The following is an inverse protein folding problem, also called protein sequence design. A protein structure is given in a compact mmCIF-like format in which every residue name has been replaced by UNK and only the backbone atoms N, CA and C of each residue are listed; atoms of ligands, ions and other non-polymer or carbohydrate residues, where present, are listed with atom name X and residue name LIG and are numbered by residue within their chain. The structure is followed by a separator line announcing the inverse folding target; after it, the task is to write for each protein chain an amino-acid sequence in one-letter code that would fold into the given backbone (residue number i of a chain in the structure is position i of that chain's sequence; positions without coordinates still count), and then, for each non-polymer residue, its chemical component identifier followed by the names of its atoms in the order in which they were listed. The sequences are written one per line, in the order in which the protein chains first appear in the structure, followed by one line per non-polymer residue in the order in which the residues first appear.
data_IF_820172595673
#
_entry.id   IF_820172595673
#
_cell.length_a   1.000
_cell.length_b   1.000
_cell.length_c   1.000
_cell.angle_alpha   90.00
_cell.angle_beta   90.00
_cell.angle_gamma   90.00
#
_symmetry.space_group_name_H-M   'P 1'
#
loop_
_entity.id
_entity.type
_entity.pdbx_description
1 polymer ?
#
# COMPACT_ATOMS: atom_id res chain seq x y z
N UNK A 1 4.91 -12.61 -23.05
CA UNK A 1 6.12 -13.62 -22.42
C UNK A 1 7.51 -13.06 -23.41
N UNK A 2 8.49 -12.95 -22.76
CA UNK A 2 9.89 -12.79 -22.65
C UNK A 2 10.98 -14.02 -22.29
N UNK A 3 11.73 -14.38 -23.50
CA UNK A 3 12.36 -15.30 -23.24
C UNK A 3 14.19 -14.64 -22.20
N UNK A 4 14.93 -15.52 -21.66
CA UNK A 4 15.87 -15.14 -20.84
C UNK A 4 17.14 -14.50 -21.90
N UNK A 5 16.91 -14.75 -22.92
CA UNK A 5 17.80 -14.04 -24.23
C UNK A 5 17.28 -12.70 -24.64
N UNK A 6 16.10 -12.43 -25.07
CA UNK A 6 15.14 -11.64 -24.67
C UNK A 6 15.20 -10.34 -23.84
N UNK A 7 14.89 -10.91 -22.72
CA UNK A 7 15.62 -10.19 -21.21
C UNK A 7 17.07 -9.11 -21.56
N UNK A 8 17.98 -10.44 -21.44
CA UNK A 8 19.31 -9.66 -21.79
C UNK A 8 19.54 -8.40 -22.71
N UNK A 9 19.25 -8.98 -23.90
CA UNK A 9 19.64 -7.79 -24.97
C UNK A 9 18.59 -6.92 -24.40
N UNK A 10 16.99 -6.24 -24.03
CA UNK A 10 16.63 -5.11 -23.63
C UNK A 10 17.31 -5.00 -22.39
N UNK A 11 17.72 -5.29 -21.50
CA UNK A 11 17.95 -4.80 -20.36
C UNK A 11 19.23 -5.11 -19.82
N UNK A 12 20.64 -5.11 -20.44
CA UNK A 12 21.44 -5.99 -20.19
C UNK A 12 22.43 -5.29 -18.93
N UNK A 13 22.01 -4.43 -18.38
CA UNK A 13 22.63 -4.17 -16.84
C UNK A 13 21.71 -4.80 -16.47
N UNK A 14 21.11 -5.53 -16.36
CA UNK A 14 20.40 -6.96 -14.64
C UNK A 14 20.87 -8.30 -15.50
N UNK A 15 21.56 -8.80 -14.31
CA UNK A 15 22.11 -10.10 -14.35
C UNK A 15 21.14 -10.97 -13.60
N UNK A 16 20.86 -12.10 -15.24
CA UNK A 16 19.36 -12.65 -15.38
C UNK A 16 20.07 -14.28 -15.33
N UNK A 17 20.72 -14.62 -14.90
CA UNK A 17 21.10 -15.93 -14.65
C UNK A 17 20.06 -17.48 -14.24
N UNK A 18 19.67 -16.78 -13.17
CA UNK A 18 18.76 -17.41 -12.50
C UNK A 18 17.09 -17.26 -13.40
N UNK A 19 17.19 -16.73 -14.46
CA UNK A 19 15.66 -16.11 -14.82
C UNK A 19 15.68 -16.54 -16.18
N UNK A 20 14.27 -17.57 -16.13
CA UNK A 20 14.16 -18.46 -17.63
C UNK A 20 13.15 -17.56 -18.20
N UNK A 21 12.68 -16.83 -17.84
CA UNK A 21 11.27 -15.63 -18.72
C UNK A 21 10.90 -14.56 -18.00
N UNK A 22 10.41 -13.64 -18.64
CA UNK A 22 8.90 -12.72 -17.90
C UNK A 22 8.42 -12.17 -18.67
N UNK A 23 7.58 -11.67 -17.76
CA UNK A 23 5.86 -10.97 -18.30
C UNK A 23 6.82 -9.55 -19.21
N UNK A 24 6.52 -9.00 -19.36
CA UNK A 24 6.16 -7.28 -20.06
C UNK A 24 4.85 -6.86 -20.44
N UNK A 25 4.11 -6.19 -19.34
CA UNK A 25 2.94 -5.43 -19.96
C UNK A 25 3.48 -3.97 -20.10
N UNK A 26 3.20 -3.76 -21.20
CA UNK A 26 3.79 -2.34 -21.84
C UNK A 26 3.16 -1.40 -21.09
N UNK A 27 1.84 -1.71 -20.95
CA UNK A 27 0.69 -0.26 -20.53
C UNK A 27 1.33 -0.43 -18.56
N UNK A 28 1.98 -1.20 -18.40
CA UNK A 28 2.06 -1.09 -16.74
C UNK A 28 2.73 0.00 -16.60
N UNK A 29 2.64 0.62 -14.83
CA UNK A 29 4.11 1.75 -14.69
C UNK A 29 3.98 1.90 -13.29
N UNK A 30 4.30 3.41 -12.81
CA UNK A 30 4.22 3.25 -11.26
C UNK A 30 3.23 4.36 -11.07
N UNK A 31 2.55 4.79 -10.12
CA UNK A 31 2.22 5.93 -8.90
C UNK A 31 3.15 6.45 -8.19
N UNK A 32 3.16 7.83 -8.72
CA UNK A 32 3.66 9.35 -7.41
C UNK A 32 2.46 9.35 -6.20
N UNK A 33 2.80 8.56 -4.98
CA UNK A 33 1.56 8.06 -4.38
C UNK A 33 1.52 10.01 -3.59
N UNK A 34 2.33 10.82 -3.53
CA UNK A 34 2.07 11.94 -2.67
C UNK A 34 1.40 12.42 -4.06
N UNK A 35 2.13 13.06 -5.54
CA UNK A 35 0.81 13.49 -6.31
C UNK A 35 -0.47 13.43 -6.22
N UNK A 36 -0.48 12.45 -6.84
CA UNK A 36 -1.91 11.38 -6.89
C UNK A 36 -2.72 11.83 -5.75
N UNK A 37 -2.24 11.54 -4.21
CA UNK A 37 -3.45 11.68 -3.02
C UNK A 37 -3.56 13.14 -3.03
N UNK A 38 -2.59 14.12 -3.64
CA UNK A 38 -2.99 15.73 -3.42
C UNK A 38 -3.57 16.29 -4.85
N UNK A 39 -3.73 15.70 -6.02
CA UNK A 39 -4.79 15.91 -6.77
C UNK A 39 -6.31 15.26 -6.33
N UNK A 40 -6.20 14.42 -5.93
CA UNK A 40 -6.96 13.91 -5.63
C UNK A 40 -8.36 15.00 -4.42
N UNK A 41 -7.50 15.14 -3.30
CA UNK A 41 -7.75 16.43 -2.15
C UNK A 41 -8.36 17.47 -3.13
N UNK A 42 -7.15 17.79 -4.21
CA UNK A 42 -7.41 19.32 -4.81
C UNK A 42 -8.88 19.17 -5.75
N UNK A 43 -9.47 17.64 -6.55
CA UNK A 43 -10.08 17.87 -7.09
C UNK A 43 -11.38 17.78 -6.66
N UNK A 44 -11.48 17.20 -4.95
CA UNK A 44 -12.46 16.86 -4.19
C UNK A 44 -12.73 18.62 -3.42
N UNK A 45 -11.95 19.07 -3.31
CA UNK A 45 -12.29 20.47 -2.76
C UNK A 45 -12.92 21.27 -3.84
N UNK A 46 -12.30 21.47 -5.17
CA UNK A 46 -12.71 21.75 -5.95
C UNK A 46 -14.39 22.34 -6.84
N UNK A 47 -14.90 20.54 -6.06
CA UNK A 47 -16.13 19.91 -6.14
C UNK A 47 -17.10 20.57 -5.11
N UNK A 48 -16.60 21.45 -4.60
CA UNK A 48 -16.68 21.42 -3.17
C UNK A 48 -16.82 20.71 -1.77
N UNK A 49 -16.29 20.00 -1.87
CA UNK A 49 -15.73 18.91 -0.47
C UNK A 49 -14.84 20.03 0.62
N UNK A 50 -15.14 19.53 1.75
CA UNK A 50 -14.37 20.10 3.06
C UNK A 50 -13.31 19.22 3.38
N UNK A 51 -12.02 19.43 3.07
CA UNK A 51 -10.69 18.70 3.16
C UNK A 51 -10.24 19.16 5.06
N UNK A 52 -10.26 18.19 5.87
CA UNK A 52 -9.68 19.16 7.27
C UNK A 52 -8.65 17.95 7.79
N UNK A 53 -6.86 18.36 8.28
CA UNK A 53 -6.18 17.81 8.84
C UNK A 53 -6.50 17.63 10.12
N UNK A 54 -7.05 16.45 10.68
CA UNK A 54 -7.43 16.24 12.13
C UNK A 54 -7.67 14.72 12.07
N UNK A 55 -7.28 14.39 13.59
CA UNK A 55 -7.58 13.02 13.92
C UNK A 55 -8.49 12.36 14.41
N UNK A 56 -9.58 11.36 13.83
CA UNK A 56 -10.40 10.93 14.97
C UNK A 56 -9.94 10.72 15.82
N UNK A 57 -11.28 10.49 17.34
CA UNK A 57 -10.75 10.04 18.46
C UNK A 57 -11.57 8.41 18.03
N UNK A 58 -10.36 7.11 18.40
CA UNK A 58 -11.54 6.00 18.28
C UNK A 58 -12.31 6.12 19.85
N UNK A 59 -12.80 6.70 20.60
CA UNK A 59 -13.68 7.02 21.91
C UNK A 59 -14.77 6.62 20.86
N UNK A 60 -15.82 5.64 21.80
CA UNK A 60 -17.23 5.32 21.69
C UNK A 60 -17.44 5.19 19.67
N UNK A 61 -16.72 4.98 18.92
CA UNK A 61 -16.78 4.83 17.50
C UNK A 61 -17.50 3.25 17.08
N UNK A 62 -17.24 2.46 18.30
CA UNK A 62 -18.24 0.97 18.23
C UNK A 62 -19.54 0.87 19.42
N UNK A 63 -20.05 2.15 19.61
CA UNK A 63 -21.19 1.98 20.60
C UNK A 63 -22.35 1.82 20.09
N UNK A 64 -22.93 1.35 20.27
CA UNK A 64 -24.47 1.62 19.93
C UNK A 64 -25.53 2.89 20.02
N UNK A 65 -24.75 3.58 20.71
CA UNK A 65 -25.05 4.97 21.01
C UNK A 65 -24.20 6.29 19.92
N UNK A 66 -23.26 5.60 19.03
CA UNK A 66 -22.07 6.17 18.26
C UNK A 66 -23.62 7.30 17.42
N UNK A 67 -23.16 8.61 17.38
CA UNK A 67 -24.07 9.99 16.67
C UNK A 67 -22.96 10.95 16.01
N UNK A 68 -21.37 10.80 16.55
CA UNK A 68 -20.82 11.55 15.84
C UNK A 68 -19.47 11.53 16.17
N UNK A 69 -18.93 12.14 15.38
CA UNK A 69 -17.22 11.77 15.38
C UNK A 69 -16.76 12.81 16.25
N UNK A 70 -15.79 12.41 17.00
CA UNK A 70 -14.93 13.36 18.15
C UNK A 70 -13.72 13.36 17.56
N UNK A 71 -13.54 14.65 17.18
CA UNK A 71 -12.09 15.05 16.63
C UNK A 71 -10.95 15.52 17.33
N UNK A 72 -9.97 15.07 17.48
CA UNK A 72 -8.31 15.63 18.42
C UNK A 72 -8.54 17.08 18.80
N UNK A 73 -9.04 17.70 17.54
CA UNK A 73 -8.88 20.04 18.32
C UNK A 73 -10.44 19.63 19.31
N UNK A 74 -11.01 18.62 19.85
CA UNK A 74 -12.22 18.64 20.59
C UNK A 74 -13.72 19.36 20.02
N UNK A 75 -13.48 19.21 18.28
CA UNK A 75 -15.04 19.20 17.59
C UNK A 75 -15.70 18.03 17.46
N UNK A 76 -16.45 18.21 17.35
CA UNK A 76 -17.88 16.88 16.41
C UNK A 76 -17.92 17.17 15.22
N UNK A 77 -18.10 16.39 14.17
CA UNK A 77 -18.48 16.12 13.41
C UNK A 77 -19.73 15.03 13.03
N UNK A 78 -20.91 15.65 12.82
CA UNK A 78 -22.10 14.64 12.06
C UNK A 78 -22.19 14.77 10.58
N UNK A 79 -22.70 13.86 10.66
CA UNK A 79 -22.87 13.17 9.06
C UNK A 79 -24.26 12.14 8.93
N UNK A 80 -24.56 11.88 7.69
CA UNK A 80 -25.69 11.08 7.51
C UNK A 80 -24.54 9.49 7.19
N UNK A 81 -23.50 9.57 6.47
CA UNK A 81 -22.77 8.61 6.19
C UNK A 81 -21.70 8.72 6.56
N UNK A 82 -20.74 7.92 7.32
CA UNK A 82 -19.11 7.95 7.75
C UNK A 82 -18.57 6.80 6.75
N UNK A 83 -17.39 6.70 6.23
CA UNK A 83 -16.65 6.05 5.27
C UNK A 83 -15.45 6.07 5.81
N UNK A 84 -15.19 5.06 6.97
CA UNK A 84 -13.17 5.00 7.70
C UNK A 84 -12.82 4.28 6.32
N UNK A 85 -11.73 5.04 5.75
CA UNK A 85 -10.40 4.48 5.12
C UNK A 85 -9.25 4.89 5.67
N UNK A 86 -9.44 4.77 6.86
CA UNK A 86 -8.08 4.64 7.72
C UNK A 86 -7.08 3.74 7.75
N UNK A 87 -6.72 3.24 6.49
CA UNK A 87 -5.92 2.11 6.47
C UNK A 87 -5.12 1.44 7.93
N UNK A 88 -4.32 1.36 8.01
CA UNK A 88 -3.56 0.87 8.77
C UNK A 88 -4.28 1.10 10.32
N UNK A 89 -4.91 2.30 10.31
CA UNK A 89 -5.22 2.60 11.66
C UNK A 89 -6.71 2.35 11.98
N UNK A 90 -6.85 1.05 11.07
CA UNK A 90 -8.73 0.49 11.13
C UNK A 90 -8.80 -0.48 12.45
N UNK A 91 -8.08 -1.57 12.55
CA UNK A 91 -7.47 -2.31 13.65
C UNK A 91 -7.54 -1.38 14.66
N UNK A 92 -6.88 -0.32 14.72
CA UNK A 92 -7.03 0.23 16.21
C UNK A 92 -8.31 1.32 16.39
N UNK A 93 -8.98 1.25 15.41
CA UNK A 93 -10.38 2.69 15.55
C UNK A 93 -11.66 1.62 15.83
N UNK A 94 -11.60 0.65 15.41
CA UNK A 94 -12.31 -0.61 15.39
C UNK A 94 -11.90 -2.03 16.00
N UNK A 95 -11.34 -1.62 17.27
CA UNK A 95 -10.79 -3.27 17.58
C UNK A 95 -11.59 -3.98 18.00
N UNK A 96 -12.82 -4.33 18.22
CA UNK A 96 -14.21 -5.61 17.95
C UNK A 96 -14.31 -6.07 17.07
N UNK A 97 -14.64 -4.78 15.79
CA UNK A 97 -14.72 -5.84 14.49
C UNK A 97 -14.00 -5.94 13.57
N UNK A 98 -12.63 -5.17 13.35
CA UNK A 98 -11.37 -5.55 12.75
C UNK A 98 -9.78 -5.78 13.46
N UNK A 99 -9.80 -5.62 14.65
CA UNK A 99 -8.85 -5.69 15.52
C UNK A 99 -8.25 -6.88 15.17
N UNK A 100 -8.66 -8.08 14.73
CA UNK A 100 -8.02 -9.01 14.32
C UNK A 100 -7.76 -9.35 12.78
N UNK A 101 -8.51 -8.93 12.04
CA UNK A 101 -8.46 -8.35 10.63
C UNK A 101 -7.27 -7.68 10.29
N UNK A 102 -7.43 -6.84 10.60
CA UNK A 102 -6.08 -5.89 10.22
C UNK A 102 -5.06 -5.92 11.24
N UNK A 103 -3.69 -6.78 10.55
CA UNK A 103 -2.75 -6.26 11.29
C UNK A 103 -1.98 -5.49 10.26
N UNK A 104 -1.22 -4.79 10.90
CA UNK A 104 -0.22 -3.32 10.03
C UNK A 104 1.09 -4.41 10.52
N UNK A 105 1.85 -4.12 9.08
CA UNK A 105 2.95 -4.71 9.57
C UNK A 105 3.93 -3.74 8.70
N UNK A 106 5.30 -3.74 9.15
CA UNK A 106 6.53 -3.04 9.07
C UNK A 106 6.97 -3.32 7.17
N UNK A 107 7.36 -2.36 6.32
CA UNK A 107 7.49 -2.34 4.99
C UNK A 107 8.67 -1.27 4.92
N UNK A 108 9.95 -1.94 4.31
CA UNK A 108 10.81 -0.88 4.43
C UNK A 108 11.25 -0.70 2.55
N UNK A 109 11.35 0.39 2.34
CA UNK A 109 11.70 0.89 0.70
C UNK A 109 13.04 1.67 1.32
N UNK A 110 14.07 1.65 -0.35
CA UNK A 110 15.36 1.96 -0.09
C UNK A 110 15.64 2.69 -1.75
N UNK A 111 15.95 3.66 -1.55
CA UNK A 111 16.67 4.61 -2.74
C UNK A 111 18.21 4.67 -2.93
N UNK A 112 18.97 4.31 -4.06
CA UNK A 112 20.07 4.04 -4.03
C UNK A 112 20.26 5.48 -5.56
N UNK A 113 21.24 5.79 -5.30
CA UNK A 113 21.73 6.70 -6.17
C UNK A 113 22.89 5.87 -7.36
N UNK A 114 22.16 5.56 -8.62
CA UNK A 114 22.71 4.97 -9.68
C UNK A 114 24.12 5.33 -10.10
N UNK A 115 25.29 4.69 -10.76
CA UNK A 115 26.38 5.43 -11.40
C UNK A 115 26.23 6.87 -12.04
N UNK A 116 26.54 7.66 -11.83
CA UNK A 116 26.81 9.08 -12.48
C UNK A 116 26.73 8.46 -13.93
N UNK A 117 26.12 9.33 -14.49
CA UNK A 117 25.92 9.13 -15.90
C UNK A 117 25.18 8.04 -16.76
N UNK A 118 24.97 7.23 -15.58
CA UNK A 118 24.56 5.72 -16.62
C UNK A 118 23.07 5.83 -16.57
N UNK A 119 22.43 6.07 -17.34
CA UNK A 119 20.89 6.45 -17.93
C UNK A 119 20.20 4.92 -18.15
N UNK A 120 20.97 3.99 -18.20
CA UNK A 120 20.44 2.72 -17.77
C UNK A 120 19.23 2.24 -16.43
N UNK A 121 19.83 2.86 -15.69
CA UNK A 121 18.73 3.15 -14.53
C UNK A 121 17.74 3.93 -13.87
N UNK A 122 17.37 4.67 -14.90
CA UNK A 122 16.23 5.71 -15.25
C UNK A 122 14.66 5.41 -15.81
N UNK A 123 13.98 5.98 -15.75
CA UNK A 123 12.80 5.42 -16.13
C UNK A 123 12.42 4.93 -17.39
N UNK A 124 13.43 6.18 -18.39
CA UNK A 124 13.33 6.15 -19.88
C UNK A 124 14.34 4.94 -20.47
N UNK A 125 14.65 4.10 -19.41
CA UNK A 125 15.54 3.00 -20.10
C UNK A 125 15.37 1.69 -19.44
N UNK A 126 14.58 1.89 -18.72
CA UNK A 126 14.39 0.50 -17.61
C UNK A 126 12.92 0.91 -17.19
N UNK A 127 12.14 -0.52 -17.40
CA UNK A 127 11.02 -0.33 -16.09
C UNK A 127 10.91 -0.34 -15.02
N UNK A 128 9.65 -0.40 -14.76
CA UNK A 128 9.42 -0.95 -13.02
C UNK A 128 9.18 -2.35 -13.20
N UNK A 129 9.86 -3.17 -11.95
CA UNK A 129 10.08 -4.44 -12.31
C UNK A 129 9.55 -5.16 -10.92
N UNK A 130 9.19 -6.41 -11.25
CA UNK A 130 9.11 -7.40 -9.95
C UNK A 130 10.24 -8.41 -10.40
N UNK A 131 11.03 -9.21 -9.28
CA UNK A 131 11.65 -9.97 -9.21
C UNK A 131 10.95 -11.24 -8.46
N UNK A 132 10.44 -12.37 -9.18
CA UNK A 132 10.06 -13.55 -7.89
C UNK A 132 10.54 -14.77 -8.17
N UNK A 133 11.39 -14.47 -8.33
CA UNK A 133 12.53 -15.55 -8.73
C UNK A 133 13.35 -16.75 -7.34
N UNK A 134 13.00 -15.61 -5.74
CA UNK A 134 13.28 -16.52 -4.94
C UNK A 134 12.26 -15.74 -3.70
N UNK A 135 12.65 -14.75 -3.77
CA UNK A 135 11.62 -13.39 -2.62
C UNK A 135 11.41 -12.42 -3.74
N UNK A 136 10.02 -12.17 -3.56
CA UNK A 136 9.69 -10.74 -4.12
C UNK A 136 10.60 -10.02 -4.04
N UNK A 137 11.51 -9.28 -5.06
CA UNK A 137 11.91 -7.54 -4.76
C UNK A 137 10.96 -6.90 -6.07
N UNK A 138 11.23 -5.82 -5.50
CA UNK A 138 10.82 -4.56 -6.76
C UNK A 138 11.50 -3.39 -6.77
N UNK A 139 10.96 -2.63 -7.88
CA UNK A 139 11.96 -1.52 -8.03
C UNK A 139 11.09 -0.90 -8.83
N UNK A 140 11.87 0.33 -9.18
CA UNK A 140 11.11 1.71 -9.80
C UNK A 140 12.22 2.32 -9.91
N UNK A 141 12.59 2.66 -11.18
CA UNK A 141 14.11 3.54 -11.77
C UNK A 141 13.72 5.04 -11.88
N UNK A 142 14.48 5.35 -10.98
CA UNK A 142 14.70 7.08 -11.04
C UNK A 142 13.57 8.11 -11.12
N UNK A 143 12.50 7.96 -11.00
CA UNK A 143 11.17 9.04 -10.90
C UNK A 143 11.70 10.06 -9.44
N UNK A 144 11.09 11.09 -10.31
CA UNK A 144 11.37 12.37 -9.43
C UNK A 144 12.89 12.74 -9.44
N UNK A 145 14.10 12.24 -9.61
CA UNK A 145 15.08 12.42 -9.26
C UNK A 145 15.47 11.55 -7.77
N UNK A 146 14.53 10.68 -7.06
CA UNK A 146 14.50 10.46 -5.68
C UNK A 146 15.78 8.94 -5.89
N UNK A 147 16.03 8.67 -6.85
CA UNK A 147 17.02 7.79 -6.99
C UNK A 147 16.54 6.30 -7.63
N UNK A 148 17.36 4.98 -7.22
CA UNK A 148 17.32 4.00 -7.96
C UNK A 148 15.82 2.73 -6.61
N UNK A 149 14.64 3.11 -6.62
CA UNK A 149 13.97 2.37 -5.51
C UNK A 149 14.08 0.63 -5.58
N UNK A 150 14.22 0.27 -4.70
CA UNK A 150 14.50 -1.33 -4.38
C UNK A 150 13.87 -1.16 -3.09
N UNK A 151 12.66 -2.51 -2.71
CA UNK A 151 11.86 -2.92 -1.90
C UNK A 151 12.39 -4.79 -2.15
N UNK A 152 12.26 -5.34 -0.64
CA UNK A 152 11.72 -6.40 -0.10
C UNK A 152 10.51 -6.09 -0.01
N UNK A 153 9.34 -7.11 -0.94
CA UNK A 153 7.75 -6.93 -0.80
C UNK A 153 7.52 -8.32 0.86
N UNK A 154 8.54 -9.21 1.02
CA UNK A 154 8.37 -10.13 2.35
C UNK A 154 7.32 -9.24 3.19
N UNK A 155 6.73 -9.59 4.03
CA UNK A 155 5.34 -9.26 5.00
C UNK A 155 6.82 -8.82 6.11
N UNK A 156 6.80 -7.71 6.89
CA UNK A 156 7.12 -7.29 7.81
C UNK A 156 6.98 -7.98 8.75
N UNK A 157 7.88 -7.32 9.88
CA UNK A 157 6.76 -7.59 11.70
C UNK A 157 5.67 -7.06 11.58
N UNK A 158 4.87 -7.46 12.77
CA UNK A 158 3.99 -6.55 13.25
C UNK A 158 4.37 -5.13 13.57
N UNK A 159 3.43 -4.18 13.30
CA UNK A 159 4.00 -2.76 13.40
C UNK A 159 2.99 -1.75 14.22
N UNK A 160 2.96 -1.09 14.92
CA UNK A 160 2.60 0.15 15.36
C UNK A 160 2.37 1.40 14.08
N UNK A 161 1.35 1.86 14.08
CA UNK A 161 1.05 2.88 12.76
C UNK A 161 1.59 4.17 13.28
N UNK A 162 0.84 4.34 14.65
CA UNK A 162 0.87 5.56 15.32
C UNK A 162 2.50 5.84 16.20
N UNK A 163 3.18 4.69 16.76
CA UNK A 163 3.82 4.86 18.08
C UNK A 163 5.25 3.96 17.00
N UNK A 164 5.12 3.18 16.43
CA UNK A 164 6.24 2.21 16.04
C UNK A 164 7.45 2.81 14.80
N UNK A 165 8.57 2.35 15.41
CA UNK A 165 9.94 3.27 14.94
C UNK A 165 10.00 3.24 13.41
N UNK A 166 10.39 4.10 12.83
CA UNK A 166 10.56 4.58 11.79
C UNK A 166 12.03 4.48 11.31
N UNK A 167 13.24 4.20 11.86
CA UNK A 167 14.20 3.96 11.66
C UNK A 167 14.65 2.97 10.86
N UNK A 168 15.61 2.84 10.04
CA UNK A 168 15.70 2.05 9.23
C UNK A 168 16.79 0.80 9.56
N UNK A 169 16.29 -0.27 9.12
CA UNK A 169 16.77 -1.69 9.54
C UNK A 169 18.00 -1.86 9.02
N UNK A 170 19.30 -2.10 9.55
CA UNK A 170 20.66 -2.61 9.26
C UNK A 170 20.85 -3.69 8.33
N UNK A 171 19.82 -4.49 9.37
CA UNK A 171 19.11 -5.89 8.62
C UNK A 171 18.91 -6.17 6.75
N UNK A 172 17.86 -4.93 6.76
CA UNK A 172 17.27 -5.11 5.56
C UNK A 172 17.65 -4.47 4.65
N UNK A 173 18.56 -3.05 5.08
CA UNK A 173 19.68 -2.50 4.02
C UNK A 173 20.45 -3.57 3.21
N UNK A 174 21.19 -4.59 4.72
CA UNK A 174 21.84 -5.22 4.18
C UNK A 174 21.58 -6.29 2.94
N UNK A 175 20.23 -7.43 3.13
CA UNK A 175 19.74 -7.55 2.93
C UNK A 175 19.13 -7.35 1.58
N UNK A 176 18.64 -5.96 0.70
CA UNK A 176 18.51 -5.01 -0.22
C UNK A 176 19.92 -4.94 -0.78
N UNK A 177 20.88 -4.43 -0.23
CA UNK A 177 22.45 -4.29 -1.01
C UNK A 177 22.75 -5.74 -1.49
N UNK A 178 22.37 -6.98 -0.75
CA UNK A 178 23.38 -7.85 -1.22
C UNK A 178 22.12 -8.35 -2.78
N UNK A 179 20.70 -8.16 -2.99
CA UNK A 179 19.88 -8.08 -3.84
C UNK A 179 20.78 -7.89 -4.87
N UNK A 180 20.35 -6.27 -4.94
CA UNK A 180 21.13 -5.22 -5.69
C UNK A 180 22.52 -5.26 -6.05
N UNK A 181 23.57 -6.05 -5.61
CA UNK A 181 25.00 -6.23 -5.98
C UNK A 181 24.74 -7.51 -7.09
N UNK A 182 24.18 -8.13 -6.59
CA UNK A 182 23.91 -9.76 -7.61
C UNK A 182 22.72 -9.15 -8.82
N UNK A 183 21.39 -8.55 -8.83
CA UNK A 183 20.91 -8.47 -9.66
C UNK A 183 20.95 -7.33 -10.70
N UNK A 184 21.77 -6.03 -10.13
CA UNK A 184 22.25 -4.92 -10.52
C UNK A 184 23.73 -4.62 -10.27
N UNK A 185 24.78 -5.65 -10.83
CA UNK A 185 26.24 -5.32 -10.67
C UNK A 185 26.31 -4.03 -10.74
N UNK A 186 26.57 -3.03 -11.61
CA UNK A 186 26.50 -1.96 -11.61
C UNK A 186 26.05 -0.94 -10.59
N UNK A 187 25.25 -1.72 -9.68
CA UNK A 187 24.48 -0.56 -8.28
C UNK A 187 25.13 -1.50 -7.12
N UNK A 188 25.79 -2.32 -7.60
CA UNK A 188 26.61 -3.15 -6.26
C UNK A 188 27.15 -1.70 -5.12
N UNK A 189 27.91 -0.91 -5.64
CA UNK A 189 28.52 0.24 -4.28
C UNK A 189 27.51 1.60 -4.48
N UNK A 190 26.08 1.38 -4.95
CA UNK A 190 25.51 2.69 -5.26
C UNK A 190 25.43 3.12 -3.48
N UNK A 191 25.56 4.45 -3.79
CA UNK A 191 25.13 4.89 -2.42
C UNK A 191 23.66 5.36 -1.98
N UNK A 192 23.21 4.79 -0.72
CA UNK A 192 21.88 4.97 -0.27
C UNK A 192 21.46 6.05 0.05
N UNK A 193 20.25 6.99 -0.71
CA UNK A 193 19.93 8.64 -0.76
C UNK A 193 18.56 8.66 0.38
N UNK A 194 18.32 7.39 0.13
CA UNK A 194 16.82 7.29 1.19
C UNK A 194 16.58 6.15 1.33
N UNK A 195 15.90 6.19 2.79
CA UNK A 195 14.90 5.11 3.08
C UNK A 195 14.07 5.25 3.80
N UNK A 196 12.68 4.57 3.72
CA UNK A 196 11.10 4.96 4.07
C UNK A 196 10.57 3.67 4.88
N UNK A 197 10.09 3.86 6.04
CA UNK A 197 9.47 2.92 6.80
C UNK A 197 7.64 2.91 6.47
N UNK A 198 7.31 1.77 5.34
CA UNK A 198 5.85 1.90 5.14
C UNK A 198 5.26 0.97 6.23
N UNK A 199 3.66 0.81 6.08
CA UNK A 199 2.76 0.06 6.58
C UNK A 199 2.17 -0.30 6.12
N UNK A 200 1.82 -1.68 6.17
CA UNK A 200 0.65 -2.49 4.64
C UNK A 200 -0.11 -3.00 6.26
N UNK A 201 -1.35 -2.55 5.64
CA UNK A 201 -2.51 -2.99 6.62
C UNK A 201 -2.67 -4.71 5.73
N UNK A 202 -2.32 -5.49 6.58
CA UNK A 202 -2.54 -6.84 5.88
C UNK A 202 -3.87 -7.47 6.54
N UNK A 203 -4.72 -7.87 5.60
CA UNK A 203 -5.48 -8.72 5.85
C UNK A 203 -5.27 -10.24 5.63
N UNK A 204 -5.96 -10.99 6.66
CA UNK A 204 -5.69 -13.09 6.77
C UNK A 204 -5.43 -13.34 4.90
N UNK A 205 -6.69 -12.75 3.98
CA UNK A 205 -6.61 -13.05 3.26
C UNK A 205 -5.81 -12.09 2.18
N UNK A 206 -5.57 -11.40 2.51
CA UNK A 206 -4.86 -10.25 1.33
C UNK A 206 -5.54 -9.35 0.47
N UNK A 207 -6.58 -9.95 0.82
CA UNK A 207 -8.23 -8.93 0.13
C UNK A 207 -8.73 -7.87 0.42
N UNK A 208 -9.14 -7.18 -0.07
CA UNK A 208 -9.81 -5.76 0.76
C UNK A 208 -11.29 -5.88 1.68
N UNK A 209 -11.39 -5.29 2.66
CA UNK A 209 -12.42 -5.32 3.15
C UNK A 209 -13.16 -3.81 3.01
N UNK A 210 -14.41 -3.98 2.21
CA UNK A 210 -15.63 -3.01 1.70
C UNK A 210 -16.72 -3.55 2.80
N UNK A 211 -17.05 -2.85 3.39
CA UNK A 211 -18.44 -3.69 3.81
C UNK A 211 -19.05 -1.96 4.97
N UNK A 212 -20.29 -2.73 5.41
CA UNK A 212 -21.26 -1.99 6.43
C UNK A 212 -20.77 -2.18 7.36
N UNK A 213 -20.02 -1.63 8.65
CA UNK A 213 -20.18 -1.69 10.36
C UNK A 213 -21.69 -3.04 10.33
N UNK A 214 -21.15 -4.11 11.07
CA UNK A 214 -22.27 -5.23 11.01
C UNK A 214 -23.27 -4.24 12.58
N UNK A 215 -22.60 -3.62 13.13
CA UNK A 215 -24.03 -2.90 14.14
C UNK A 215 -24.56 -1.39 14.04
N UNK A 216 -23.59 -0.81 12.77
CA UNK A 216 -24.32 0.56 12.65
C UNK A 216 -24.30 0.78 11.40
N UNK A 217 -25.80 1.17 10.45
CA UNK A 217 -26.10 1.42 9.51
C UNK A 217 -25.80 2.42 8.75
N UNK A 218 -25.07 3.30 8.97
CA UNK A 218 -24.67 4.49 8.56
C UNK A 218 -23.10 4.54 8.75
N UNK A 219 -22.15 3.18 8.96
CA UNK A 219 -20.52 3.41 8.90
C UNK A 219 -20.65 2.53 8.29
N UNK A 220 -19.50 2.83 7.01
CA UNK A 220 -18.65 2.11 6.08
C UNK A 220 -17.57 1.86 6.50
N UNK A 221 -16.94 0.79 6.30
CA UNK A 221 -15.34 0.37 6.74
C UNK A 221 -14.94 -0.21 5.16
N UNK A 222 -13.60 0.70 4.51
CA UNK A 222 -12.68 0.45 3.61
C UNK A 222 -11.23 0.59 4.02
N UNK A 223 -10.85 -0.97 3.69
CA UNK A 223 -9.31 -1.34 4.05
C UNK A 223 -8.52 -2.57 3.32
N UNK A 224 -8.04 -2.83 4.16
CA UNK A 224 -7.45 -4.26 3.64
C UNK A 224 -6.35 -4.23 2.69
N UNK A 225 -5.70 -2.89 2.01
CA UNK A 225 -5.24 -2.98 1.18
C UNK A 225 -3.76 -3.87 0.78
N UNK A 226 -3.11 -4.30 2.03
CA UNK A 226 -2.40 -5.41 2.07
C UNK A 226 -1.04 -5.60 1.65
N UNK A 227 -0.96 -4.10 1.19
CA UNK A 227 0.89 -3.67 0.17
C UNK A 227 0.50 -3.09 -1.22
N UNK A 228 -1.15 -3.82 -1.78
CA UNK A 228 -1.02 -3.39 -3.15
C UNK A 228 -2.63 -2.71 -3.68
N UNK A 229 -2.94 -2.50 -2.36
CA UNK A 229 -4.02 -1.69 -2.60
C UNK A 229 -4.09 0.15 -3.44
N UNK A 230 -2.75 0.73 -3.31
CA UNK A 230 -3.01 1.89 -3.29
C UNK A 230 -3.58 2.08 -4.83
N UNK A 231 -3.14 1.18 -6.05
CA UNK A 231 -3.37 1.45 -7.63
C UNK A 231 -5.64 1.46 -7.96
N UNK A 232 -5.82 0.63 -6.68
CA UNK A 232 -7.16 0.48 -6.66
C UNK A 232 -7.44 1.22 -5.84
N UNK A 233 -7.33 2.60 -5.51
CA UNK A 233 -8.11 3.70 -4.86
C UNK A 233 -9.36 4.45 -5.73
N UNK A 234 -9.31 4.93 -6.41
CA UNK A 234 -10.43 5.30 -7.28
C UNK A 234 -11.57 4.35 -7.77
N UNK A 235 -11.34 3.68 -8.14
CA UNK A 235 -12.58 2.03 -8.85
C UNK A 235 -13.09 1.89 -7.18
N UNK A 236 -12.32 1.32 -6.26
CA UNK A 236 -12.78 1.15 -4.54
C UNK A 236 -13.55 2.39 -4.33
N UNK A 237 -13.18 3.94 -4.59
CA UNK A 237 -14.09 4.93 -4.14
C UNK A 237 -15.28 4.62 -5.02
N UNK A 238 -15.07 4.57 -6.37
CA UNK A 238 -16.23 4.54 -6.96
C UNK A 238 -16.71 3.73 -6.86
N UNK A 239 -17.20 2.14 -6.53
CA UNK A 239 -17.54 1.13 -6.00
C UNK A 239 -18.21 1.61 -4.96
N UNK A 240 -17.48 2.08 -3.64
CA UNK A 240 -17.91 2.15 -2.16
C UNK A 240 -18.60 3.37 -2.27
N UNK A 241 -19.02 4.28 -3.20
CA UNK A 241 -19.90 5.38 -3.25
C UNK A 241 -21.08 4.71 -3.89
N UNK A 242 -20.98 4.17 -4.77
CA UNK A 242 -22.36 3.81 -5.45
C UNK A 242 -23.01 2.99 -4.32
N UNK A 243 -22.60 1.66 -3.84
CA UNK A 243 -22.71 1.38 -2.96
C UNK A 243 -23.65 1.55 -1.44
N UNK A 244 -22.57 2.73 -0.96
CA UNK A 244 -23.28 3.98 0.04
C UNK A 244 -24.79 4.93 -0.59
N UNK A 245 -24.46 5.37 -2.01
CA UNK A 245 -25.99 6.33 -2.03
C UNK A 245 -27.13 5.32 -2.84
N UNK A 246 -26.98 4.02 -3.39
CA UNK A 246 -28.05 2.99 -4.08
C UNK A 246 -28.30 2.14 -2.99
N UNK A 247 -28.31 2.26 -1.77
CA UNK A 247 -27.86 1.13 -0.24
C UNK A 247 -27.93 -0.05 -0.67
N UNK A 248 -26.65 -0.27 -1.47
CA UNK A 248 -26.16 -1.64 -2.03
C UNK A 248 -25.36 -2.44 -1.26
N UNK A 249 -25.21 -3.63 -1.75
CA UNK A 249 -24.80 -4.36 -0.75
C UNK A 249 -23.20 -4.38 -1.26
N UNK A 250 -22.36 -4.80 -0.75
CA UNK A 250 -20.98 -5.02 -0.45
C UNK A 250 -20.73 -6.19 -1.70
N UNK A 251 -19.63 -6.15 -2.54
CA UNK A 251 -19.22 -7.73 -3.11
C UNK A 251 -18.82 -8.63 -1.95
N UNK A 252 -19.27 -10.08 -2.16
CA UNK A 252 -19.29 -10.76 -1.26
C UNK A 252 -17.52 -10.88 -0.75
N UNK A 253 -16.89 -11.21 -1.76
CA UNK A 253 -15.37 -10.87 -1.72
C UNK A 253 -14.82 -10.63 -0.63
N UNK A 254 -15.24 -9.46 -0.39
CA UNK A 254 -15.06 -8.16 0.37
C UNK A 254 -15.78 -8.15 1.84
N UNK A 255 -16.98 -8.88 1.99
CA UNK A 255 -17.10 -8.34 2.97
C UNK A 255 -16.90 -8.73 4.48
N UNK A 256 -16.82 -8.50 5.63
CA UNK A 256 -16.56 -9.22 7.15
C UNK A 256 -16.74 -10.48 7.28
N UNK A 257 -18.60 -11.01 6.40
CA UNK A 257 -19.14 -12.24 6.93
C UNK A 257 -17.99 -13.21 6.50
N UNK A 258 -17.38 -12.98 5.34
CA UNK A 258 -16.17 -13.97 4.24
C UNK A 258 -15.08 -15.01 5.82
N UNK A 259 -14.69 -13.93 6.81
CA UNK A 259 -14.21 -14.58 8.23
C UNK A 259 -14.89 -15.30 9.21
N UNK A 260 -15.59 -15.17 9.19
CA UNK A 260 -16.67 -15.65 10.05
C UNK A 260 -16.76 -17.78 9.92
N UNK A 261 -16.86 -17.76 8.15
CA UNK A 261 -16.56 -19.51 7.79
C UNK A 261 -15.69 -19.72 8.16
N UNK A 262 -14.63 -19.61 8.48
CA UNK A 262 -13.12 -20.22 8.69
C UNK A 262 -13.64 -20.76 10.31
N UNK A 263 -14.50 -20.41 11.05
CA UNK A 263 -14.66 -21.28 12.49
C UNK A 263 -15.30 -22.39 12.32
N UNK A 264 -15.80 -23.15 11.61
CA UNK A 264 -16.25 -24.44 11.42
C UNK A 264 -15.48 -25.47 10.81
N UNK A 265 -13.93 -25.79 10.48
CA UNK A 265 -12.96 -26.66 10.61
C UNK A 265 -12.09 -26.89 11.02
N UNK A 266 -12.29 -26.92 12.51
CA UNK A 266 -10.99 -27.52 13.81
C UNK A 266 -11.80 -28.27 14.49
#
# INVERSE_FOLDING_TARGET
ELSSRDLKRRWPQINLEDIRWGILEPESGYLDARASCQAVVEAFVSAGGTYREVAVSPEGLEDSSFRSLSLSDGSQLKADYYVFACGSWLGKLFPETLGKLIQPTRQEVFFFGPPAGDLRFTDARLPVWGDQSKRFFYGIPGSDHRGFKVADDTRGPAFDPTSGERDLSPVMLKRVRKYLAYRFPAMKDAPLIESRVCQYEQTPDSNFIVDRHPRMNNVWLLGGGSGHGFKHGPALGEIAANWILEDGEADQRWRLSRFSLEKGNS
#
